data_IF_040426799516
#
_entry.id   IF_040426799516
#
_cell.length_a   1.000
_cell.length_b   1.000
_cell.length_c   1.000
_cell.angle_alpha   90.00
_cell.angle_beta   90.00
_cell.angle_gamma   90.00
#
_symmetry.space_group_name_H-M   'P 1'
#
loop_
_entity.id
_entity.type
_entity.pdbx_description
1 polymer ?
#
# COMPACT_ATOMS: atom_id res chain seq x y z
N UNK A 1 1.80 5.75 25.93
CA UNK A 1 1.62 4.78 24.66
C UNK A 1 0.86 5.72 23.55
N UNK A 2 -0.69 6.32 24.08
CA UNK A 2 -0.95 6.61 23.55
C UNK A 2 -0.62 8.09 22.13
N UNK A 3 0.20 8.87 23.49
CA UNK A 3 0.53 10.00 22.73
C UNK A 3 1.88 9.97 21.60
N UNK A 4 2.78 8.96 22.02
CA UNK A 4 3.66 8.49 21.11
C UNK A 4 2.91 8.19 19.94
N UNK A 5 2.15 7.44 19.53
CA UNK A 5 1.19 6.70 18.54
C UNK A 5 1.24 8.27 17.64
N UNK A 6 0.07 9.10 18.50
CA UNK A 6 -0.42 10.59 17.67
C UNK A 6 0.74 11.10 17.17
N UNK A 7 1.82 11.49 18.00
CA UNK A 7 3.26 12.16 17.93
C UNK A 7 3.76 11.25 16.44
N UNK A 8 3.47 9.91 16.39
CA UNK A 8 4.20 9.24 15.14
C UNK A 8 3.30 9.87 13.90
N UNK A 9 2.00 9.86 14.36
CA UNK A 9 1.29 10.11 12.80
C UNK A 9 0.92 11.44 12.47
N UNK A 10 1.32 12.48 13.66
CA UNK A 10 1.47 14.02 13.40
C UNK A 10 2.98 13.69 12.80
N UNK A 11 3.45 13.46 13.08
CA UNK A 11 4.99 13.70 12.18
C UNK A 11 5.28 13.39 10.86
N UNK A 12 4.28 12.14 10.43
CA UNK A 12 3.71 11.79 8.87
C UNK A 12 3.22 12.88 8.30
N UNK A 13 1.83 13.53 8.80
CA UNK A 13 1.13 14.38 8.45
C UNK A 13 1.49 15.52 7.72
N UNK A 14 2.70 16.24 8.99
CA UNK A 14 3.20 17.28 9.02
C UNK A 14 4.37 17.70 7.63
N UNK A 15 4.89 15.98 7.63
CA UNK A 15 6.02 15.94 6.51
C UNK A 15 5.95 15.92 5.01
N UNK A 16 4.13 15.67 5.08
CA UNK A 16 3.49 15.99 3.49
C UNK A 16 3.43 17.48 2.81
N UNK A 17 4.14 17.39 1.55
CA UNK A 17 4.09 18.60 1.01
C UNK A 17 4.31 18.40 -0.34
N UNK A 18 3.67 18.80 -1.00
CA UNK A 18 3.92 18.84 -2.94
C UNK A 18 2.61 17.74 -3.39
N UNK A 19 2.90 17.01 -4.15
CA UNK A 19 2.08 15.87 -5.04
C UNK A 19 2.06 14.80 -4.30
N UNK A 20 0.37 14.30 -4.59
CA UNK A 20 0.16 13.35 -4.17
C UNK A 20 0.14 12.30 -4.84
N UNK A 21 0.48 11.05 -4.84
CA UNK A 21 0.71 10.28 -6.36
C UNK A 21 -0.99 9.27 -5.64
N UNK A 22 -1.91 8.86 -6.88
CA UNK A 22 -2.73 7.97 -7.09
C UNK A 22 -1.67 6.72 -6.33
N UNK A 23 -2.51 6.11 -5.15
CA UNK A 23 -1.93 4.73 -4.73
C UNK A 23 -3.59 3.95 -4.97
N UNK A 24 -2.98 2.58 -5.35
CA UNK A 24 -3.95 1.05 -5.59
C UNK A 24 -3.06 0.14 -4.25
N UNK A 25 -3.63 -0.26 -2.88
CA UNK A 25 -3.45 -1.19 -2.11
C UNK A 25 -4.53 -2.67 -2.16
N UNK A 26 -3.87 -3.54 -2.68
CA UNK A 26 -4.55 -5.12 -2.94
C UNK A 26 -4.39 -5.62 -1.66
N UNK A 27 -5.21 -6.13 -1.26
CA UNK A 27 -6.18 -6.41 -0.14
C UNK A 27 -5.79 -8.32 -0.65
N UNK A 28 -6.10 -8.31 -1.93
CA UNK A 28 -6.87 -9.67 -2.55
C UNK A 28 -5.59 -10.24 -3.96
N UNK A 29 -5.12 -11.31 -4.22
CA UNK A 29 -4.22 -11.09 -5.90
C UNK A 29 -5.28 -11.86 -6.74
N UNK A 30 -6.21 -12.92 -6.20
CA UNK A 30 -7.03 -14.26 -6.94
C UNK A 30 -7.95 -14.35 -6.47
N UNK A 31 -9.31 -13.62 -6.93
CA UNK A 31 -9.71 -12.52 -7.54
C UNK A 31 -9.09 -11.36 -7.08
N UNK A 32 -9.06 -10.17 -7.85
CA UNK A 32 -8.38 -9.01 -7.25
C UNK A 32 -9.58 -8.40 -6.14
N UNK A 33 -8.86 -7.83 -4.78
CA UNK A 33 -9.76 -7.37 -4.32
C UNK A 33 -8.97 -5.78 -3.27
N UNK A 34 -9.67 -4.19 -3.49
CA UNK A 34 -8.96 -3.17 -3.09
C UNK A 34 -8.85 -3.56 -1.70
N UNK A 35 -7.55 -2.73 -0.96
CA UNK A 35 -8.00 -3.03 0.40
C UNK A 35 -9.01 -1.84 0.92
N UNK A 36 -9.79 -2.46 1.92
CA UNK A 36 -10.70 -1.59 2.78
C UNK A 36 -10.53 -1.38 4.21
N UNK A 37 -11.65 -0.76 4.97
CA UNK A 37 -11.75 -0.67 6.21
C UNK A 37 -11.02 0.44 6.35
N UNK A 38 -9.50 0.25 7.34
CA UNK A 38 -8.72 1.37 7.83
C UNK A 38 -7.57 1.71 6.55
N UNK A 39 -7.53 0.83 5.81
CA UNK A 39 -6.43 1.26 4.70
C UNK A 39 -6.74 2.44 4.14
N UNK A 40 -7.46 3.02 2.95
CA UNK A 40 -7.89 3.85 2.81
C UNK A 40 -7.50 5.67 3.41
N UNK A 41 -7.46 5.20 4.54
CA UNK A 41 -7.60 6.09 5.48
C UNK A 41 -5.75 6.57 5.87
N UNK A 42 -4.94 5.64 6.08
CA UNK A 42 -3.51 5.26 6.10
C UNK A 42 -3.05 6.03 4.61
N UNK A 43 -3.57 5.59 3.31
CA UNK A 43 -2.97 6.01 2.22
C UNK A 43 -3.62 7.27 2.26
N UNK A 44 -4.35 8.09 2.71
CA UNK A 44 -4.66 9.87 2.44
C UNK A 44 -3.24 10.61 3.69
N UNK A 45 -3.27 9.55 4.93
CA UNK A 45 -2.67 10.51 5.67
C UNK A 45 -0.74 10.41 5.41
N UNK A 46 -0.86 9.32 4.80
CA UNK A 46 0.51 8.91 3.97
C UNK A 46 0.94 9.91 3.07
N UNK A 47 -0.16 10.41 2.44
CA UNK A 47 0.25 11.40 1.59
C UNK A 47 -0.01 11.17 -0.16
N UNK A 48 -1.21 9.96 -0.25
CA UNK A 48 -1.45 9.42 -1.42
C UNK A 48 -2.78 9.71 -1.51
N UNK A 49 -3.19 9.49 -2.70
CA UNK A 49 -4.88 9.81 -3.77
C UNK A 49 -5.71 8.11 -3.31
N UNK A 50 -5.57 7.64 -2.62
CA UNK A 50 -6.37 6.52 -2.76
C UNK A 50 -7.76 6.54 -3.50
N UNK A 51 -8.01 5.44 -3.98
CA UNK A 51 -8.84 5.48 -5.63
C UNK A 51 -10.31 3.80 -5.04
N UNK A 52 -10.79 3.82 -5.59
CA UNK A 52 -11.69 2.17 -6.37
C UNK A 52 -12.53 2.10 -4.84
N UNK A 53 -11.42 1.53 -3.80
CA UNK A 53 -12.38 1.83 -2.52
C UNK A 53 -12.41 3.35 -1.69
N UNK A 54 -13.20 3.51 -0.66
CA UNK A 54 -13.79 4.34 0.18
C UNK A 54 -13.37 4.20 1.47
N UNK A 55 -12.98 5.35 2.36
CA UNK A 55 -12.58 4.83 3.55
C UNK A 55 -13.50 4.97 4.85
N UNK A 56 -13.02 3.75 5.57
CA UNK A 56 -14.13 2.59 6.33
C UNK A 56 -15.37 1.64 5.35
N UNK A 57 -15.06 1.85 4.32
CA UNK A 57 -15.83 0.88 3.69
C UNK A 57 -15.26 -0.62 3.38
N UNK A 58 -15.97 -1.82 3.65
CA UNK A 58 -15.36 -2.83 3.27
C UNK A 58 -14.19 -3.29 1.61
N UNK A 59 -13.66 -3.88 1.99
CA UNK A 59 -12.66 -4.56 0.67
C UNK A 59 -13.60 -4.86 -0.68
N UNK A 60 -12.90 -4.11 -1.73
CA UNK A 60 -14.17 -4.81 -2.47
C UNK A 60 -13.25 -5.20 -3.74
N UNK A 61 -14.10 -5.99 -4.64
CA UNK A 61 -13.63 -6.96 -5.87
C UNK A 61 -13.76 -5.92 -6.67
N UNK A 62 -12.47 -6.59 -7.49
CA UNK A 62 -12.00 -5.62 -8.93
C UNK A 62 -11.62 -6.07 -10.12
N UNK A 63 -11.78 -5.34 -11.10
CA UNK A 63 -10.91 -6.48 -12.27
C UNK A 63 -9.95 -5.35 -12.80
N UNK A 64 -9.44 -5.96 -13.85
CA UNK A 64 -7.58 -5.09 -14.25
C UNK A 64 -8.00 -3.72 -15.18
N UNK A 65 -9.66 -3.98 -15.38
CA UNK A 65 -10.03 -2.64 -16.38
C UNK A 65 -10.06 -1.44 -15.18
N UNK A 66 -10.43 -1.74 -14.07
CA UNK A 66 -10.95 -0.63 -13.24
C UNK A 66 -9.57 0.05 -12.55
N UNK A 67 -8.71 -1.02 -12.25
CA UNK A 67 -7.43 -1.09 -11.66
C UNK A 67 -6.99 0.07 -13.11
N UNK A 68 -6.79 0.00 -14.29
CA UNK A 68 -6.17 0.81 -15.47
C UNK A 68 -6.85 2.11 -15.79
N UNK A 69 -8.03 2.03 -15.77
CA UNK A 69 -8.94 3.26 -15.51
C UNK A 69 -8.93 3.61 -14.30
N UNK A 70 -8.47 3.79 -13.28
CA UNK A 70 -7.79 4.47 -11.89
C UNK A 70 -6.62 5.05 -12.51
N UNK A 71 -5.58 3.89 -13.07
CA UNK A 71 -4.42 4.41 -13.33
C UNK A 71 -3.49 4.91 -12.66
N UNK A 72 -3.29 3.78 -11.39
CA UNK A 72 -2.35 4.18 -10.05
C UNK A 72 -0.86 4.27 -10.44
N UNK A 73 -0.86 5.64 -9.65
CA UNK A 73 1.20 5.77 -9.56
C UNK A 73 1.79 4.57 -9.14
N UNK A 74 0.95 3.86 -8.21
CA UNK A 74 2.16 3.04 -7.16
C UNK A 74 0.80 2.18 -7.07
N UNK A 75 1.33 0.70 -6.59
CA UNK A 75 0.56 -0.65 -6.56
C UNK A 75 1.11 -1.17 -5.00
N UNK A 76 0.03 -1.00 -4.08
CA UNK A 76 1.29 -2.10 -2.55
C UNK A 76 0.16 -3.31 -2.68
N UNK A 77 1.02 -4.39 -2.48
CA UNK A 77 0.54 -5.67 -2.24
C UNK A 77 0.41 -6.21 -1.16
N UNK A 78 -0.85 -6.35 -0.25
CA UNK A 78 -0.89 -6.37 1.17
C UNK A 78 -1.85 -7.85 0.90
N UNK A 79 -1.29 -9.00 0.66
CA UNK A 79 -3.11 -9.80 1.12
C UNK A 79 -2.72 -9.82 2.39
N UNK A 80 -4.13 -10.27 2.89
CA UNK A 80 -4.23 -10.48 4.61
C UNK A 80 -3.81 -11.63 5.00
N UNK A 81 -3.28 -11.54 5.72
CA UNK A 81 -2.60 -12.14 6.49
C UNK A 81 -1.38 -13.08 6.03
N UNK A 82 -1.15 -12.10 5.22
CA UNK A 82 0.58 -12.72 4.54
C UNK A 82 1.78 -11.74 4.97
N UNK A 83 2.60 -12.36 4.48
CA UNK A 83 4.29 -11.74 4.54
C UNK A 83 4.90 -11.50 3.37
N UNK A 84 5.76 -10.86 3.47
CA UNK A 84 6.46 -10.39 2.13
C UNK A 84 6.81 -11.84 1.07
N UNK A 85 6.90 -12.56 2.14
CA UNK A 85 7.64 -13.97 1.04
C UNK A 85 6.88 -14.63 0.57
N UNK A 86 5.07 -14.13 1.22
CA UNK A 86 4.07 -15.29 0.20
C UNK A 86 3.63 -14.44 -0.49
N UNK A 87 3.37 -13.27 -0.03
CA UNK A 87 2.96 -12.69 -1.33
C UNK A 87 4.05 -12.78 -2.33
N UNK A 88 4.87 -12.42 -2.26
CA UNK A 88 6.06 -12.84 -3.57
C UNK A 88 5.93 -14.24 -4.23
N UNK A 89 5.55 -14.99 -3.41
CA UNK A 89 4.89 -16.54 -3.95
C UNK A 89 3.55 -16.43 -4.98
N UNK A 90 2.62 -15.82 -4.50
CA UNK A 90 1.45 -15.73 -4.72
C UNK A 90 1.08 -14.86 -6.05
N UNK A 91 2.19 -13.72 -5.96
CA UNK A 91 2.30 -12.53 -7.08
C UNK A 91 2.97 -13.35 -8.73
N UNK A 92 3.56 -14.43 -8.94
CA UNK A 92 3.82 -15.50 -9.62
C UNK A 92 3.03 -15.06 -10.97
N UNK A 93 1.82 -15.17 -10.33
CA UNK A 93 0.93 -15.65 -11.65
C UNK A 93 0.39 -14.27 -11.78
N UNK A 94 -0.14 -13.73 -11.14
CA UNK A 94 -0.24 -12.71 -11.40
C UNK A 94 0.47 -11.54 -12.38
N UNK A 95 1.52 -11.89 -12.52
CA UNK A 95 3.00 -11.24 -12.99
C UNK A 95 3.02 -11.55 -14.16
N UNK A 96 2.49 -13.08 -14.74
CA UNK A 96 2.04 -13.62 -15.88
C UNK A 96 1.21 -12.98 -16.75
N UNK A 97 -0.15 -11.79 -16.52
CA UNK A 97 -0.89 -11.66 -16.79
C UNK A 97 -0.23 -10.27 -17.58
N UNK A 98 -1.15 -10.47 -19.29
CA UNK A 98 -0.78 -9.35 -20.11
C UNK A 98 -0.84 -7.96 -19.60
N UNK A 99 -2.27 -8.10 -19.71
CA UNK A 99 -2.83 -6.93 -18.99
C UNK A 99 -2.53 -6.07 -17.58
N UNK A 100 -1.91 -6.92 -16.88
CA UNK A 100 -1.53 -6.35 -15.62
C UNK A 100 0.10 -6.11 -15.91
N UNK A 101 0.84 -6.55 -17.06
CA UNK A 101 1.43 -6.01 -16.84
C UNK A 101 1.91 -4.95 -18.03
N UNK A 102 0.94 -4.78 -18.71
CA UNK A 102 0.95 -3.36 -19.23
C UNK A 102 0.56 -2.25 -18.60
N UNK A 103 -0.24 -2.28 -17.02
CA UNK A 103 -0.40 -1.12 -16.13
C UNK A 103 1.17 -0.18 -16.14
N UNK A 104 0.94 0.96 -15.93
CA UNK A 104 2.01 1.78 -15.89
C UNK A 104 2.88 2.00 -14.54
N UNK A 105 2.03 1.76 -13.60
CA UNK A 105 3.09 1.28 -12.39
C UNK A 105 3.25 0.22 -11.90
N UNK A 106 2.82 -0.92 -13.13
CA UNK A 106 4.44 -1.96 -13.16
C UNK A 106 5.08 -2.04 -13.87
N UNK A 107 4.68 -1.30 -15.00
CA UNK A 107 6.23 -1.23 -15.96
C UNK A 107 7.30 -0.14 -15.46
N UNK A 108 6.91 0.91 -14.52
CA UNK A 108 7.73 1.98 -14.12
C UNK A 108 8.07 1.17 -12.72
N UNK A 109 7.78 0.40 -12.27
CA UNK A 109 8.43 -0.63 -11.39
C UNK A 109 7.75 0.22 -10.34
N UNK A 110 6.99 1.10 -9.95
CA UNK A 110 6.13 1.33 -8.71
C UNK A 110 5.26 0.13 -8.08
N UNK A 111 5.26 -0.88 -8.01
CA UNK A 111 5.20 -2.18 -7.27
C UNK A 111 5.64 -2.50 -5.71
N UNK A 112 4.91 -2.29 -5.05
CA UNK A 112 5.69 -3.06 -3.94
C UNK A 112 4.46 -4.11 -2.99
N UNK A 113 5.61 -4.66 -2.38
CA UNK A 113 4.82 -5.76 -1.60
C UNK A 113 4.94 -5.56 0.31
N UNK A 114 3.99 -5.13 0.89
CA UNK A 114 3.93 -5.08 2.38
C UNK A 114 3.58 -6.09 3.03
N UNK A 115 4.54 -6.38 4.49
CA UNK A 115 4.17 -7.58 5.44
C UNK A 115 2.53 -6.95 5.75
N UNK A 116 1.51 -7.25 5.19
CA UNK A 116 0.10 -7.38 5.59
C UNK A 116 -0.10 -8.07 6.96
N UNK A 117 0.61 -8.85 7.42
CA UNK A 117 0.37 -9.90 8.29
C UNK A 117 0.38 -9.22 9.98
N UNK A 118 1.68 -8.59 9.87
CA UNK A 118 1.69 -7.59 11.06
C UNK A 118 1.45 -6.19 11.23
N UNK A 119 1.55 -5.16 9.58
CA UNK A 119 1.13 -3.89 9.91
C UNK A 119 -0.16 -3.79 9.59
N UNK A 120 -1.31 -4.55 8.32
CA UNK A 120 -2.37 -4.11 7.76
C UNK A 120 -2.80 -5.08 7.80
N UNK A 121 -3.60 -6.49 8.50
CA UNK A 121 -4.40 -6.84 8.52
C UNK A 121 -5.56 -6.96 9.70
N UNK A 122 -4.92 -6.38 11.38
CA UNK A 122 -5.58 -6.16 12.22
C UNK A 122 -5.16 -5.00 12.58
N UNK A 123 -6.29 -3.91 13.38
CA UNK A 123 -6.59 -2.72 14.02
C UNK A 123 -5.40 -3.07 14.98
N UNK A 124 -4.76 -1.70 15.66
CA UNK A 124 -3.72 -2.02 16.59
C UNK A 124 -2.76 -0.58 16.65
N UNK A 125 -1.72 -0.81 17.47
CA UNK A 125 -0.87 0.20 17.66
C UNK A 125 -0.04 -0.27 16.35
N UNK A 126 0.09 -1.33 15.94
CA UNK A 126 0.63 -2.14 14.76
C UNK A 126 0.44 -1.09 13.54
N UNK A 127 -0.68 -0.61 13.14
CA UNK A 127 -1.03 0.19 12.06
C UNK A 127 -0.51 1.47 11.98
N UNK A 128 0.09 2.10 12.96
CA UNK A 128 1.05 3.47 12.91
C UNK A 128 2.19 3.09 12.08
N UNK A 129 2.85 1.88 12.24
CA UNK A 129 4.06 1.26 11.38
C UNK A 129 3.33 0.81 10.63
N UNK A 130 2.20 0.44 9.69
CA UNK A 130 1.82 0.30 8.54
C UNK A 130 1.80 1.70 7.97
N UNK A 131 1.42 2.70 8.61
CA UNK A 131 1.37 4.25 8.25
C UNK A 131 2.26 4.57 7.71
N UNK A 132 3.47 4.34 8.32
CA UNK A 132 4.95 4.71 8.31
C UNK A 132 5.59 4.23 7.16
N UNK A 133 5.31 2.85 7.15
CA UNK A 133 5.94 2.38 5.88
C UNK A 133 5.03 2.72 4.25
N UNK A 134 4.14 2.88 4.46
CA UNK A 134 3.27 3.74 3.27
C UNK A 134 3.53 4.87 3.44
N UNK A 135 4.00 6.06 4.11
CA UNK A 135 4.61 7.50 4.02
C UNK A 135 6.19 7.12 3.36
N UNK A 136 7.09 5.98 3.66
CA UNK A 136 8.60 5.78 2.67
C UNK A 136 7.92 5.22 1.99
N UNK A 137 6.97 4.60 1.34
CA UNK A 137 6.67 3.91 0.15
C UNK A 137 6.36 5.15 -0.89
N UNK A 138 5.62 5.52 -0.60
CA UNK A 138 4.85 6.95 -1.14
C UNK A 138 5.59 7.70 -1.48
N UNK A 139 6.36 8.57 -0.64
CA UNK A 139 7.25 9.39 -0.46
C UNK A 139 8.44 9.32 -0.17
N UNK A 140 9.45 8.46 -0.29
CA UNK A 140 10.88 7.91 0.22
C UNK A 140 11.82 9.18 0.68
N UNK A 141 11.69 10.26 -0.52
CA UNK A 141 12.51 11.59 -0.52
C UNK A 141 12.24 11.73 0.80
N UNK A 142 11.01 12.24 1.30
CA UNK A 142 10.81 12.97 2.35
C UNK A 142 11.02 12.08 3.92
N UNK A 143 10.73 10.85 3.70
CA UNK A 143 11.05 9.81 4.86
C UNK A 143 11.78 9.08 4.95
N UNK A 144 13.34 9.41 4.21
CA UNK A 144 14.78 9.12 4.22
C UNK A 144 15.02 8.76 5.42
N UNK A 145 14.88 9.37 6.77
CA UNK A 145 15.35 9.07 8.37
C UNK A 145 14.62 8.31 8.71
N UNK A 146 13.53 8.02 8.67
CA UNK A 146 12.45 7.53 9.03
C UNK A 146 12.55 5.96 9.03
N UNK A 147 12.61 5.49 10.43
CA UNK A 147 13.03 3.74 10.61
C UNK A 147 11.78 3.18 10.60
N UNK A 148 11.82 2.04 9.14
CA UNK A 148 10.37 1.06 9.80
C UNK A 148 10.85 -0.29 9.56
N UNK A 149 10.30 -1.78 10.22
CA UNK A 149 11.00 -2.11 10.01
C UNK A 149 11.70 -2.93 8.92
N UNK A 150 12.83 -3.80 9.29
CA UNK A 150 13.46 -4.55 8.15
C UNK A 150 12.76 -5.54 7.53
N UNK A 151 12.51 -5.62 6.71
CA UNK A 151 11.96 -6.55 5.49
C UNK A 151 9.96 -6.35 5.93
N UNK A 152 9.82 -5.42 6.20
CA UNK A 152 8.46 -5.00 6.17
C UNK A 152 7.75 -4.93 4.83
N UNK A 153 8.54 -4.71 4.14
CA UNK A 153 7.85 -3.93 2.69
C UNK A 153 9.45 -4.61 1.58
N UNK A 154 9.03 -4.45 0.19
CA UNK A 154 9.81 -4.88 -0.83
C UNK A 154 9.00 -4.27 -1.82
N UNK A 155 10.85 -3.71 -2.96
CA UNK A 155 10.06 -3.09 -4.38
C UNK A 155 10.20 -3.96 -5.50
N UNK A 156 8.81 -4.46 -5.97
CA UNK A 156 8.83 -5.58 -7.09
C UNK A 156 9.16 -4.86 -8.54
N UNK A 157 10.16 -5.19 -9.17
CA UNK A 157 10.81 -4.76 -10.70
C UNK A 157 10.42 -6.17 -11.23
N UNK A 158 10.16 -5.34 -12.61
CA UNK A 158 10.02 -6.06 -13.68
C UNK A 158 11.01 -6.08 -14.50
#
# INVERSE_FOLDING_TARGET
MVGNLRKRIEYVKNKIIGLRPKILCIEWLDPLFTAGHWVPGMVEISGGINGISSIGEPSRRMNIQEVAEFDPDMIVLMPCGFDVSRTLKDYTSLAKNIEWKSLRAVKNNKLFAADSNSYFSKPGPRTVTGLEILAKIIHPELFEELQVPQDSFVQIKS
#
